data_IF_527110760958
#
_entry.id   IF_527110760958
#
_cell.length_a   1.000
_cell.length_b   1.000
_cell.length_c   1.000
_cell.angle_alpha   90.00
_cell.angle_beta   90.00
_cell.angle_gamma   90.00
#
_symmetry.space_group_name_H-M   'P 1'
#
loop_
_entity.id
_entity.type
_entity.pdbx_description
1 polymer ?
#
# COMPACT_ATOMS: atom_id res chain seq x y z
N UNK A 1 70.74 4.94 -33.25
CA UNK A 1 69.65 5.21 -32.22
C UNK A 1 68.90 6.76 -32.18
N UNK A 2 68.15 7.04 -33.39
CA UNK A 2 67.25 8.22 -32.72
C UNK A 2 65.73 8.02 -32.96
N UNK A 3 64.87 6.97 -33.50
CA UNK A 3 63.65 6.48 -34.12
C UNK A 3 63.23 5.61 -33.06
N UNK A 4 63.47 5.50 -31.68
CA UNK A 4 62.65 5.35 -30.95
C UNK A 4 62.09 6.17 -30.06
N UNK A 5 62.64 7.36 -29.25
CA UNK A 5 62.73 8.21 -28.50
C UNK A 5 61.05 9.25 -29.07
N UNK A 6 61.10 8.77 -30.46
CA UNK A 6 60.02 9.52 -31.11
C UNK A 6 58.61 9.07 -30.29
N UNK A 7 58.66 7.53 -31.00
CA UNK A 7 57.35 6.53 -30.70
C UNK A 7 57.13 6.55 -29.37
N UNK A 8 57.65 6.57 -28.67
CA UNK A 8 57.96 6.76 -26.95
C UNK A 8 57.67 7.61 -26.12
N UNK A 9 57.61 9.06 -27.42
CA UNK A 9 56.76 10.34 -26.91
C UNK A 9 55.65 10.53 -27.38
N UNK A 10 55.76 9.65 -28.75
CA UNK A 10 53.91 9.61 -28.99
C UNK A 10 52.80 8.73 -28.39
N UNK A 11 53.69 7.85 -27.64
CA UNK A 11 52.51 6.87 -26.97
C UNK A 11 52.30 7.78 -25.33
N UNK A 12 53.38 8.49 -25.14
CA UNK A 12 53.12 9.19 -23.54
C UNK A 12 52.35 10.15 -24.28
N UNK A 13 52.21 10.78 -25.31
CA UNK A 13 50.96 11.71 -25.41
C UNK A 13 49.73 11.31 -25.56
N UNK A 14 49.67 9.81 -26.16
CA UNK A 14 48.50 9.92 -26.62
C UNK A 14 47.65 8.92 -25.26
N UNK A 15 48.83 8.20 -24.52
CA UNK A 15 48.00 8.20 -23.30
C UNK A 15 47.69 8.67 -22.40
N UNK A 16 48.49 10.02 -22.04
CA UNK A 16 47.85 11.43 -21.54
C UNK A 16 46.59 11.95 -21.70
N UNK A 17 46.47 12.18 -23.30
CA UNK A 17 45.11 12.89 -24.02
C UNK A 17 44.08 11.36 -23.71
N UNK A 18 44.45 10.22 -24.19
CA UNK A 18 43.08 9.68 -23.44
C UNK A 18 42.84 9.35 -22.22
N UNK A 19 43.74 9.57 -21.12
CA UNK A 19 43.17 9.91 -19.31
C UNK A 19 42.73 11.32 -19.69
N UNK A 20 43.01 12.19 -20.02
CA UNK A 20 42.68 13.39 -19.78
C UNK A 20 41.56 13.37 -20.34
N UNK A 21 40.76 13.01 -21.65
CA UNK A 21 39.55 12.70 -22.50
C UNK A 21 38.59 11.84 -21.55
N UNK A 22 38.86 10.76 -21.11
CA UNK A 22 38.43 10.18 -19.82
C UNK A 22 37.81 10.81 -18.68
N UNK A 23 38.89 11.57 -17.96
CA UNK A 23 38.45 12.27 -17.15
C UNK A 23 37.36 13.04 -16.98
N UNK A 24 37.54 13.66 -18.33
CA UNK A 24 36.51 14.87 -18.98
C UNK A 24 34.90 14.54 -19.32
N UNK A 25 35.12 13.37 -19.65
CA UNK A 25 34.31 12.19 -19.89
C UNK A 25 33.33 12.33 -18.71
N UNK A 26 33.79 11.94 -17.68
CA UNK A 26 33.75 11.39 -16.05
C UNK A 26 32.61 12.72 -15.48
N UNK A 27 33.65 13.95 -15.48
CA UNK A 27 33.47 15.37 -14.79
C UNK A 27 32.52 15.78 -15.57
N UNK A 28 31.69 15.35 -17.20
CA UNK A 28 31.03 15.54 -17.82
C UNK A 28 29.69 14.59 -17.57
N UNK A 29 30.41 13.88 -17.16
CA UNK A 29 28.86 12.77 -16.74
C UNK A 29 28.35 12.64 -15.54
N UNK A 30 29.46 13.10 -14.12
CA UNK A 30 28.96 13.47 -13.09
C UNK A 30 28.73 14.63 -12.68
N UNK A 31 28.70 15.77 -13.30
CA UNK A 31 28.11 16.75 -13.25
C UNK A 31 26.40 16.88 -13.59
N UNK A 32 26.53 16.22 -15.12
CA UNK A 32 25.35 15.55 -15.81
C UNK A 32 24.69 15.02 -14.51
N UNK A 33 24.55 13.77 -13.78
CA UNK A 33 24.68 13.11 -12.90
C UNK A 33 23.52 13.74 -11.73
N UNK A 34 24.37 14.57 -11.45
CA UNK A 34 23.78 15.00 -10.20
C UNK A 34 22.40 15.83 -10.22
N UNK A 35 22.51 16.13 -11.60
CA UNK A 35 20.89 16.79 -12.07
C UNK A 35 19.94 16.01 -11.40
N UNK A 36 20.30 13.99 -11.89
CA UNK A 36 18.98 12.86 -11.71
C UNK A 36 19.21 12.22 -10.12
N UNK A 37 20.09 12.50 -9.84
CA UNK A 37 20.69 11.78 -8.58
C UNK A 37 20.12 12.66 -7.10
N UNK A 38 20.27 13.60 -6.77
CA UNK A 38 20.22 14.75 -5.84
C UNK A 38 19.00 15.66 -6.42
N UNK A 39 18.45 15.95 -5.21
CA UNK A 39 17.05 17.05 -4.68
C UNK A 39 17.32 18.49 -5.42
N UNK A 40 17.06 19.37 -6.57
CA UNK A 40 17.19 20.19 -7.54
C UNK A 40 16.80 21.21 -6.59
N UNK A 41 17.45 22.91 -7.02
CA UNK A 41 17.04 24.20 -6.28
C UNK A 41 17.70 23.96 -5.09
N UNK A 42 18.36 24.17 -4.57
CA UNK A 42 19.33 24.29 -2.94
C UNK A 42 19.22 25.91 -2.75
N UNK A 43 18.71 26.36 -2.01
CA UNK A 43 19.09 27.41 -1.09
C UNK A 43 19.79 27.66 -0.19
N UNK A 44 20.78 27.68 -0.36
CA UNK A 44 21.61 27.94 1.32
C UNK A 44 21.24 29.22 2.24
N UNK A 45 20.98 29.28 3.26
CA UNK A 45 20.32 30.14 4.18
C UNK A 45 21.49 30.53 5.35
N UNK A 46 22.30 31.35 5.45
CA UNK A 46 23.86 31.83 6.80
C UNK A 46 22.73 31.76 7.88
N UNK A 47 22.93 30.68 8.99
CA UNK A 47 22.84 30.54 9.85
C UNK A 47 24.19 31.24 10.88
N UNK A 48 23.60 31.24 12.43
CA UNK A 48 24.48 31.85 13.59
C UNK A 48 25.78 30.56 13.38
N UNK A 49 25.24 28.98 13.04
CA UNK A 49 26.39 27.90 13.63
C UNK A 49 26.99 26.96 11.60
N UNK A 50 26.61 28.18 10.59
CA UNK A 50 27.02 27.52 9.69
C UNK A 50 26.02 28.48 8.27
N UNK A 51 25.81 27.10 7.11
CA UNK A 51 24.62 27.43 6.10
C UNK A 51 24.07 26.66 6.38
N UNK A 52 22.95 26.89 6.51
CA UNK A 52 21.80 25.71 6.32
C UNK A 52 21.31 25.74 5.15
N UNK A 53 20.88 24.47 4.15
CA UNK A 53 20.73 24.13 3.26
C UNK A 53 19.54 23.72 2.84
N UNK A 54 18.48 24.63 2.08
CA UNK A 54 16.65 24.15 2.20
C UNK A 54 16.70 23.81 0.44
N UNK A 55 15.52 23.50 0.08
CA UNK A 55 15.22 22.66 -1.05
C UNK A 55 13.82 23.90 -1.44
N UNK A 56 13.79 23.83 -2.84
CA UNK A 56 12.47 24.44 -3.29
C UNK A 56 11.56 23.23 -3.93
N UNK A 57 10.39 23.26 -4.63
CA UNK A 57 10.10 22.36 -5.51
C UNK A 57 10.34 23.08 -6.91
N UNK A 58 10.42 22.20 -8.20
CA UNK A 58 10.14 22.96 -9.35
C UNK A 58 10.24 22.19 -10.90
N UNK A 59 10.48 22.66 -11.77
CA UNK A 59 10.01 21.40 -12.71
C UNK A 59 11.46 20.62 -12.81
N UNK A 60 12.47 20.93 -12.59
CA UNK A 60 14.01 19.82 -12.62
C UNK A 60 13.78 18.39 -11.58
N UNK A 61 12.42 18.70 -10.89
CA UNK A 61 12.47 17.30 -10.00
C UNK A 61 11.93 16.58 -10.61
N UNK A 62 10.96 16.74 -12.15
CA UNK A 62 10.65 15.34 -12.75
C UNK A 62 11.90 15.11 -13.38
N UNK A 63 12.88 15.10 -13.80
CA UNK A 63 14.59 14.75 -14.41
C UNK A 63 15.03 13.74 -13.04
N UNK A 64 14.95 14.35 -11.39
CA UNK A 64 15.05 13.71 -10.14
C UNK A 64 14.06 12.11 -10.22
N UNK A 65 12.55 12.84 -10.39
CA UNK A 65 11.48 11.44 -10.38
C UNK A 65 11.51 10.67 -11.48
N UNK A 66 12.08 10.82 -12.75
CA UNK A 66 12.48 9.83 -14.30
C UNK A 66 13.66 8.80 -13.43
N UNK A 67 14.41 9.59 -13.13
CA UNK A 67 15.62 8.74 -12.34
C UNK A 67 15.62 7.42 -11.28
N UNK A 68 14.67 8.14 -10.47
CA UNK A 68 14.54 7.34 -9.53
C UNK A 68 12.94 6.18 -9.82
N UNK A 69 12.28 6.22 -10.99
CA UNK A 69 11.58 5.58 -11.67
C UNK A 69 12.61 4.34 -12.07
N UNK A 70 13.39 4.56 -12.46
CA UNK A 70 14.39 3.59 -12.38
C UNK A 70 15.10 2.15 -11.80
N UNK A 71 15.31 3.44 -10.58
CA UNK A 71 15.99 2.67 -9.50
C UNK A 71 14.22 1.79 -8.97
N UNK A 72 13.46 2.76 -8.93
CA UNK A 72 12.11 1.96 -8.04
C UNK A 72 11.82 0.58 -9.09
N UNK A 73 11.81 0.47 -10.45
CA UNK A 73 11.86 -0.66 -11.29
C UNK A 73 12.58 -2.09 -10.93
N UNK A 74 14.43 -1.48 -10.83
CA UNK A 74 15.45 -2.10 -10.22
C UNK A 74 14.98 -3.17 -9.27
N UNK A 75 14.90 -2.04 -7.92
CA UNK A 75 14.39 -2.42 -6.36
C UNK A 75 13.20 -3.40 -6.51
N UNK A 76 11.85 -3.25 -7.08
CA UNK A 76 10.92 -3.82 -7.47
C UNK A 76 11.55 -5.32 -7.89
N UNK A 77 12.24 -5.42 -9.00
CA UNK A 77 12.97 -6.90 -9.61
C UNK A 77 13.65 -7.45 -8.58
N UNK A 78 14.67 -6.92 -7.57
CA UNK A 78 15.37 -7.28 -6.65
C UNK A 78 14.29 -8.34 -5.79
N UNK A 79 13.41 -7.85 -5.37
CA UNK A 79 12.36 -7.71 -4.39
C UNK A 79 11.37 -8.86 -4.73
N UNK A 80 11.00 -8.82 -5.92
CA UNK A 80 10.67 -10.31 -6.88
C UNK A 80 11.18 -11.31 -6.62
N UNK A 81 12.43 -11.17 -7.25
CA UNK A 81 13.77 -12.49 -7.08
C UNK A 81 14.35 -13.09 -5.64
N UNK A 82 14.76 -12.28 -5.11
CA UNK A 82 15.41 -12.86 -4.40
C UNK A 82 14.20 -13.40 -3.05
N UNK A 83 13.14 -12.42 -3.14
CA UNK A 83 12.10 -12.75 -1.68
C UNK A 83 11.11 -13.41 -2.29
N UNK A 84 10.47 -13.13 -2.70
CA UNK A 84 8.74 -13.29 -3.24
C UNK A 84 8.79 -14.61 -4.08
N UNK A 85 9.58 -14.64 -5.00
CA UNK A 85 9.53 -16.13 -5.90
C UNK A 85 10.52 -17.40 -5.30
N UNK A 86 11.22 -16.61 -4.03
CA UNK A 86 11.66 -17.87 -2.98
C UNK A 86 10.48 -18.24 -2.14
N UNK A 87 9.60 -17.35 -1.79
CA UNK A 87 8.91 -17.78 -0.78
C UNK A 87 7.49 -18.46 -1.35
N UNK A 88 7.37 -17.95 -2.91
CA UNK A 88 6.17 -18.32 -3.28
C UNK A 88 6.72 -19.61 -3.70
N UNK A 89 7.69 -20.02 -3.47
CA UNK A 89 8.16 -21.47 -4.73
C UNK A 89 8.00 -22.66 -3.34
N UNK A 90 8.35 -22.28 -2.14
CA UNK A 90 7.88 -22.55 -0.77
C UNK A 90 6.56 -22.89 -0.22
N UNK A 91 5.79 -22.44 -0.91
CA UNK A 91 4.24 -22.42 -0.09
C UNK A 91 3.47 -23.17 -1.41
N UNK A 92 3.83 -23.75 -2.84
CA UNK A 92 3.47 -24.29 -3.42
C UNK A 92 1.94 -23.56 -3.96
N UNK A 93 1.78 -22.40 -4.09
CA UNK A 93 0.61 -21.12 -4.00
C UNK A 93 -0.20 -21.58 -5.59
N UNK A 94 -1.19 -21.92 -5.56
CA UNK A 94 -1.72 -21.85 -7.20
C UNK A 94 -1.66 -20.71 -7.98
N UNK A 95 -2.04 -20.72 -9.27
CA UNK A 95 -1.51 -19.89 -10.16
C UNK A 95 -2.27 -18.35 -9.69
N UNK A 96 -3.26 -18.35 -9.52
CA UNK A 96 -4.22 -17.41 -8.83
C UNK A 96 -3.90 -16.60 -7.71
N UNK A 97 -3.73 -17.83 -6.59
CA UNK A 97 -2.96 -16.74 -5.53
C UNK A 97 -1.49 -16.93 -5.60
N UNK A 98 -0.87 -17.00 -6.34
CA UNK A 98 0.60 -16.75 -6.74
C UNK A 98 0.66 -15.14 -7.16
N UNK A 99 0.13 -14.90 -8.31
CA UNK A 99 0.01 -13.06 -8.77
C UNK A 99 -0.45 -12.25 -7.37
N UNK A 100 -1.80 -12.68 -6.92
CA UNK A 100 -2.31 -12.44 -5.46
C UNK A 100 -1.15 -11.91 -4.52
N UNK A 101 -0.37 -12.63 -3.77
CA UNK A 101 0.63 -12.80 -2.73
C UNK A 101 1.65 -12.02 -3.77
N UNK A 102 2.16 -12.03 -4.82
CA UNK A 102 3.77 -11.15 -5.01
C UNK A 102 3.27 -9.50 -5.35
N UNK A 103 2.02 -9.35 -5.84
CA UNK A 103 1.11 -7.87 -5.71
C UNK A 103 1.61 -7.22 -4.19
N UNK A 104 0.91 -8.10 -3.34
CA UNK A 104 0.76 -8.37 -1.70
C UNK A 104 2.34 -8.03 -1.13
N UNK A 105 3.22 -8.85 -1.14
CA UNK A 105 4.56 -9.23 -1.45
C UNK A 105 5.09 -7.47 -1.60
N UNK A 106 5.00 -7.41 -2.85
CA UNK A 106 5.66 -5.99 -3.22
C UNK A 106 4.82 -5.15 -2.09
N UNK A 107 3.70 -4.47 -2.05
CA UNK A 107 3.37 -3.75 -1.57
C UNK A 107 3.49 -3.70 0.33
N UNK A 108 3.75 -4.70 1.03
CA UNK A 108 4.17 -4.70 2.17
C UNK A 108 5.62 -4.30 2.32
N UNK A 109 6.45 -4.84 1.14
CA UNK A 109 8.13 -4.42 0.95
C UNK A 109 8.38 -2.43 1.11
N UNK A 110 7.36 -2.55 -0.07
CA UNK A 110 7.41 -0.67 0.18
C UNK A 110 6.75 -0.13 1.29
N UNK A 111 5.29 -0.44 1.72
CA UNK A 111 4.96 0.08 2.58
C UNK A 111 5.63 0.27 4.26
N UNK A 112 6.15 -0.64 4.51
CA UNK A 112 7.15 -1.31 5.53
C UNK A 112 8.00 0.11 5.41
N UNK A 113 8.76 -0.06 4.47
CA UNK A 113 10.13 0.64 4.16
C UNK A 113 9.91 2.19 4.38
N UNK A 114 8.61 2.32 3.71
CA UNK A 114 8.04 3.94 3.47
C UNK A 114 7.41 4.49 4.81
N UNK A 115 6.78 3.15 5.44
CA UNK A 115 6.32 4.11 6.71
C UNK A 115 7.26 4.35 8.06
N UNK A 116 8.41 3.78 7.85
CA UNK A 116 9.59 3.34 8.65
C UNK A 116 10.11 4.98 8.41
N UNK A 117 10.93 4.96 7.31
CA UNK A 117 11.34 6.45 6.62
C UNK A 117 10.55 7.63 6.83
N UNK A 118 8.91 7.49 6.35
CA UNK A 118 8.25 8.75 6.83
C UNK A 118 7.95 9.17 8.28
N UNK A 119 8.10 7.88 9.37
CA UNK A 119 8.10 8.01 10.55
C UNK A 119 9.19 8.99 11.00
N UNK A 120 10.43 8.12 10.41
CA UNK A 120 12.05 9.01 10.74
C UNK A 120 12.11 10.69 10.39
N UNK A 121 11.46 10.75 9.18
CA UNK A 121 10.88 12.60 8.65
C UNK A 121 10.38 13.12 9.59
N UNK A 122 8.96 12.39 10.09
CA UNK A 122 8.58 13.10 10.76
C UNK A 122 9.04 13.64 12.73
N UNK A 123 9.95 12.48 12.38
CA UNK A 123 10.43 12.75 14.17
C UNK A 123 11.68 13.58 13.66
N UNK A 124 12.42 13.94 12.97
CA UNK A 124 13.69 14.60 12.71
C UNK A 124 13.25 15.72 12.68
N UNK A 125 12.43 16.02 11.91
CA UNK A 125 11.78 17.59 11.38
C UNK A 125 10.78 18.13 12.65
N UNK A 126 10.72 17.35 13.45
CA UNK A 126 9.65 17.30 15.03
C UNK A 126 8.03 18.01 14.93
N UNK A 127 7.36 17.39 13.65
CA UNK A 127 6.24 17.42 12.95
C UNK A 127 5.17 16.90 14.13
N UNK A 128 5.60 16.14 15.06
CA UNK A 128 4.60 15.70 15.84
C UNK A 128 4.39 16.43 17.16
N UNK A 129 5.13 17.41 17.48
CA UNK A 129 5.41 18.00 18.64
C UNK A 129 4.68 18.98 18.87
N UNK A 130 4.48 20.05 18.31
CA UNK A 130 3.29 21.07 17.86
C UNK A 130 2.36 20.98 16.59
N UNK A 131 1.04 20.64 16.77
CA UNK A 131 0.09 20.26 16.21
C UNK A 131 -0.13 21.32 14.61
N UNK A 132 0.00 22.24 15.49
CA UNK A 132 0.36 23.86 14.48
C UNK A 132 1.02 24.32 13.86
N UNK A 133 2.40 23.47 13.85
CA UNK A 133 3.48 23.43 12.86
C UNK A 133 3.25 23.08 11.64
N UNK A 134 1.74 22.13 11.50
CA UNK A 134 0.90 21.82 10.29
C UNK A 134 0.46 22.74 9.59
N UNK A 135 0.44 24.07 10.07
CA UNK A 135 -0.37 25.44 8.99
C UNK A 135 0.23 26.42 9.55
N UNK A 136 1.00 26.97 10.74
CA UNK A 136 1.69 28.09 10.81
C UNK A 136 2.74 27.82 9.97
N UNK A 137 2.93 29.41 9.55
CA UNK A 137 3.89 29.69 8.66
C UNK A 137 3.75 29.18 7.25
N UNK A 138 2.70 28.78 7.24
CA UNK A 138 2.35 28.62 5.41
C UNK A 138 2.47 29.37 4.79
N UNK A 139 3.08 29.67 3.19
CA UNK A 139 3.56 28.15 2.90
C UNK A 139 4.65 28.06 3.24
N UNK A 140 5.29 26.60 3.06
CA UNK A 140 6.24 26.22 4.01
C UNK A 140 7.37 25.47 2.60
N UNK A 141 7.25 27.10 1.95
CA UNK A 141 8.13 26.19 0.54
C UNK A 141 9.58 25.71 0.74
N UNK A 142 10.40 26.16 1.65
CA UNK A 142 11.67 25.78 2.47
C UNK A 142 11.48 24.35 3.21
N UNK A 143 11.77 23.51 2.06
CA UNK A 143 11.86 21.82 2.74
C UNK A 143 13.44 21.37 3.19
N UNK A 144 13.85 20.95 4.23
CA UNK A 144 14.66 20.26 4.68
C UNK A 144 15.06 18.93 2.95
N UNK A 145 16.23 18.63 3.16
CA UNK A 145 16.62 17.49 1.87
C UNK A 145 15.68 16.10 2.14
N UNK A 146 15.15 15.60 3.38
CA UNK A 146 14.86 14.35 4.06
C UNK A 146 13.71 14.42 3.57
N UNK A 147 12.87 15.68 3.69
CA UNK A 147 11.45 15.89 3.44
C UNK A 147 11.44 16.28 1.57
N UNK A 148 11.87 16.95 0.93
CA UNK A 148 11.93 16.89 -0.45
C UNK A 148 12.00 15.49 -1.04
N UNK A 149 13.09 14.80 -0.84
CA UNK A 149 13.83 13.90 -1.04
C UNK A 149 12.44 12.56 -0.88
N UNK A 150 12.33 12.28 0.29
CA UNK A 150 10.92 11.79 0.09
C UNK A 150 9.56 11.33 -0.22
N UNK A 151 9.55 12.78 -1.15
CA UNK A 151 8.80 12.88 -1.83
C UNK A 151 8.88 12.75 -3.04
N UNK A 152 9.91 13.05 -3.64
CA UNK A 152 10.56 12.75 -5.07
C UNK A 152 10.21 11.05 -5.16
N UNK A 153 11.11 10.69 -3.68
CA UNK A 153 10.89 9.07 -3.89
C UNK A 153 9.63 8.27 -3.62
N UNK A 154 8.52 8.67 -3.33
CA UNK A 154 7.54 8.58 -3.45
C UNK A 154 6.45 8.85 -4.62
N UNK A 155 6.53 9.43 -5.26
CA UNK A 155 6.07 10.01 -6.76
C UNK A 155 6.95 8.87 -7.34
N UNK A 156 8.34 8.56 -7.43
CA UNK A 156 8.88 7.81 -8.44
C UNK A 156 8.48 6.34 -8.23
N UNK A 157 8.26 6.28 -7.33
CA UNK A 157 7.36 4.50 -6.59
C UNK A 157 6.20 4.45 -7.20
N UNK A 158 5.72 5.76 -7.15
CA UNK A 158 3.55 5.17 -7.47
C UNK A 158 4.06 5.44 -9.22
N UNK A 159 4.86 6.45 -9.53
CA UNK A 159 4.89 6.16 -11.09
C UNK A 159 5.81 5.08 -11.85
N UNK A 160 6.42 4.11 -11.17
CA UNK A 160 7.10 2.75 -11.57
C UNK A 160 6.21 1.99 -11.56
N UNK A 161 5.20 1.89 -11.10
CA UNK A 161 4.02 0.93 -11.25
C UNK A 161 3.02 1.14 -12.37
N UNK A 162 3.40 2.12 -13.26
CA UNK A 162 2.76 1.98 -14.37
C UNK A 162 3.01 1.23 -15.45
N UNK A 163 4.91 1.35 -15.71
CA UNK A 163 5.26 0.25 -16.81
C UNK A 163 5.14 -0.85 -16.10
N UNK A 164 5.29 -1.16 -14.77
CA UNK A 164 5.16 -2.49 -14.22
C UNK A 164 3.89 -3.13 -14.51
N UNK A 165 2.27 -2.51 -14.89
CA UNK A 165 1.33 -3.00 -15.20
C UNK A 165 1.59 -3.88 -16.50
N UNK A 166 2.45 -3.23 -17.39
CA UNK A 166 2.77 -4.09 -18.96
C UNK A 166 4.17 -5.39 -18.52
N UNK A 167 5.26 -5.09 -17.88
CA UNK A 167 6.19 -6.21 -17.20
C UNK A 167 5.54 -7.29 -16.80
N UNK A 168 4.70 -6.84 -15.51
CA UNK A 168 3.83 -8.35 -14.82
C UNK A 168 2.77 -8.85 -16.23
N UNK A 169 2.58 -8.27 -17.26
CA UNK A 169 1.28 -8.73 -17.79
C UNK A 169 0.28 -8.84 -17.14
N UNK A 170 -0.50 -8.11 -16.36
CA UNK A 170 -1.71 -7.24 -15.48
C UNK A 170 -2.73 -7.96 -16.59
N UNK A 171 -3.64 -8.94 -15.97
CA UNK A 171 -4.78 -8.87 -16.92
C UNK A 171 -5.57 -7.49 -17.17
N UNK A 172 -6.40 -7.61 -18.43
CA UNK A 172 -6.59 -6.30 -19.11
C UNK A 172 -7.92 -6.15 -17.94
N UNK A 173 -8.96 -6.86 -17.34
CA UNK A 173 -9.55 -6.38 -16.37
C UNK A 173 -9.52 -5.92 -15.46
N UNK A 174 -8.56 -6.00 -14.87
CA UNK A 174 -7.72 -5.56 -13.33
C UNK A 174 -7.08 -4.18 -13.59
N UNK A 175 -6.76 -3.42 -15.21
CA UNK A 175 -5.78 -2.78 -14.99
C UNK A 175 -6.63 -1.31 -14.70
N UNK A 176 -7.92 -1.28 -14.98
CA UNK A 176 -8.76 0.01 -14.30
C UNK A 176 -8.35 -0.09 -13.36
N UNK A 177 -8.58 -0.73 -12.21
CA UNK A 177 -8.38 -0.75 -10.60
C UNK A 177 -7.03 -0.25 -10.28
N UNK A 178 -5.97 -0.71 -10.96
CA UNK A 178 -5.13 -0.60 -10.80
C UNK A 178 -4.61 0.26 -11.03
N UNK A 179 -4.80 0.77 -12.17
CA UNK A 179 -4.57 2.61 -12.49
C UNK A 179 -5.33 3.53 -11.93
N UNK A 180 -6.89 3.17 -11.50
CA UNK A 180 -7.61 4.09 -10.22
C UNK A 180 -6.38 4.25 -9.05
N UNK A 181 -6.20 3.22 -8.43
CA UNK A 181 -5.06 3.14 -7.33
C UNK A 181 -4.02 4.01 -7.31
N UNK A 182 -3.33 3.95 -8.46
CA UNK A 182 -1.84 4.29 -8.96
C UNK A 182 -2.66 6.17 -8.67
N UNK A 183 -3.26 6.68 -9.71
CA UNK A 183 -3.63 8.06 -9.63
C UNK A 183 -4.26 8.36 -8.25
N UNK A 184 -4.31 7.63 -7.53
CA UNK A 184 -5.16 8.55 -5.91
C UNK A 184 -4.15 8.18 -5.60
N UNK A 185 -2.55 7.59 -5.28
CA UNK A 185 -1.66 8.21 -4.58
C UNK A 185 -0.87 9.11 -5.59
N UNK A 186 -0.50 9.68 -6.83
CA UNK A 186 0.00 10.09 -7.15
C UNK A 186 -0.61 11.79 -7.14
N UNK A 187 -1.86 11.79 -7.45
CA UNK A 187 -2.69 13.10 -6.77
C UNK A 187 -1.98 13.70 -5.38
N UNK A 188 -2.42 12.37 -4.26
CA UNK A 188 -2.25 13.32 -3.31
C UNK A 188 -1.15 14.02 -2.64
N UNK A 189 0.22 12.75 -3.00
CA UNK A 189 1.59 13.21 -3.08
C UNK A 189 1.87 14.48 -3.81
N UNK A 190 1.53 14.47 -5.12
CA UNK A 190 1.88 15.76 -5.62
C UNK A 190 1.17 16.75 -5.51
N UNK A 191 -0.18 16.40 -5.07
CA UNK A 191 -1.42 17.62 -4.61
C UNK A 191 -0.53 18.48 -2.57
N UNK A 192 -0.10 17.56 -2.04
CA UNK A 192 0.76 17.71 -0.86
C UNK A 192 2.06 18.72 -1.36
N UNK A 193 2.93 18.21 -2.14
CA UNK A 193 4.44 18.46 -2.63
C UNK A 193 3.73 20.12 -3.32
N UNK A 194 2.90 20.30 -4.45
CA UNK A 194 2.86 21.63 -5.02
C UNK A 194 2.24 22.02 -4.32
N UNK A 195 1.12 21.89 -3.64
CA UNK A 195 0.59 23.21 -2.80
C UNK A 195 1.35 23.77 -1.67
N UNK A 196 2.71 23.19 -1.72
CA UNK A 196 3.45 23.58 -0.07
C UNK A 196 2.79 22.93 1.48
N UNK A 197 1.66 21.76 1.05
CA UNK A 197 1.43 21.53 1.88
C UNK A 197 1.77 20.06 2.73
N UNK A 198 3.41 19.59 2.56
CA UNK A 198 4.07 18.49 2.65
C UNK A 198 4.03 18.22 4.49
N UNK A 199 4.16 19.25 5.50
CA UNK A 199 3.94 18.89 7.02
C UNK A 199 2.56 17.68 7.06
N UNK A 200 1.88 18.39 6.72
CA UNK A 200 0.42 17.89 6.96
C UNK A 200 0.48 16.28 6.09
N UNK A 201 1.04 16.42 4.41
CA UNK A 201 1.03 14.95 3.45
C UNK A 201 2.02 13.82 4.79
N UNK A 202 3.14 14.35 5.04
CA UNK A 202 3.40 13.33 5.76
C UNK A 202 2.75 13.10 6.44
N UNK A 203 1.99 13.02 7.55
CA UNK A 203 1.32 12.64 8.63
C UNK A 203 0.52 11.44 7.93
N UNK A 204 -0.23 12.07 6.99
CA UNK A 204 -1.41 11.89 6.44
C UNK A 204 -0.48 10.66 5.39
N UNK A 205 0.20 10.62 4.83
CA UNK A 205 1.15 9.36 4.29
C UNK A 205 1.50 8.17 5.72
N UNK A 206 2.14 8.72 6.15
CA UNK A 206 2.00 7.40 7.15
C UNK A 206 1.13 6.92 7.85
N UNK A 207 -0.06 7.95 8.24
CA UNK A 207 -1.26 6.67 8.95
C UNK A 207 -1.32 5.95 7.75
N UNK A 208 -1.86 6.18 6.31
CA UNK A 208 -2.40 5.21 4.81
C UNK A 208 -0.97 4.08 5.00
N UNK A 209 -0.08 4.45 4.83
CA UNK A 209 1.59 3.21 4.22
C UNK A 209 0.79 2.27 5.61
N UNK A 210 0.89 3.13 7.14
CA UNK A 210 0.79 2.04 8.15
C UNK A 210 -1.18 1.02 8.25
N UNK A 211 -1.89 1.94 7.80
CA UNK A 211 -2.93 0.73 7.13
C UNK A 211 -2.93 0.00 6.08
N UNK A 212 -2.25 -0.04 4.89
CA UNK A 212 -2.05 -0.66 3.86
C UNK A 212 -1.00 -1.64 4.05
N UNK A 213 0.09 -1.52 5.22
CA UNK A 213 1.03 -2.06 4.84
C UNK A 213 0.62 -3.57 6.27
N UNK A 214 -0.39 -3.25 6.92
CA UNK A 214 -1.22 -4.06 8.11
C UNK A 214 -2.15 -5.24 7.01
N UNK A 215 -2.69 -4.15 6.14
CA UNK A 215 -3.95 -5.01 4.95
C UNK A 215 -2.97 -6.29 4.13
N UNK A 216 -2.23 -5.59 3.83
CA UNK A 216 -1.10 -6.50 2.52
C UNK A 216 -0.58 -7.75 3.60
N UNK A 217 -0.51 -7.53 4.49
CA UNK A 217 0.15 -8.20 5.92
C UNK A 217 -0.57 -9.24 6.30
N UNK A 218 -1.70 -8.99 6.43
CA UNK A 218 -3.08 -10.00 6.36
C UNK A 218 -3.66 -10.64 5.73
N UNK A 219 -2.96 -10.01 4.38
CA UNK A 219 -3.11 -10.25 3.01
C UNK A 219 -2.23 -11.80 3.07
N UNK A 220 -0.86 -11.78 2.73
CA UNK A 220 -0.35 -12.54 2.92
C UNK A 220 -0.11 -14.12 3.49
N UNK A 221 -0.50 -13.64 5.18
CA UNK A 221 -0.51 -14.44 6.16
C UNK A 221 -2.05 -15.05 6.22
N UNK A 222 -2.97 -14.85 5.23
CA UNK A 222 -4.42 -15.25 4.52
C UNK A 222 -3.95 -16.53 3.87
N UNK A 223 -2.95 -16.31 2.72
CA UNK A 223 -2.63 -16.90 1.84
C UNK A 223 -1.51 -18.44 2.61
N UNK A 224 -1.38 -18.03 3.47
CA UNK A 224 -0.40 -19.42 4.22
C UNK A 224 -1.18 -20.11 5.25
N UNK A 225 -2.08 -19.33 6.22
CA UNK A 225 -2.94 -20.06 6.66
C UNK A 225 -4.51 -19.14 6.62
N UNK A 226 -4.96 -20.12 6.23
CA UNK A 226 -6.77 -19.53 6.02
C UNK A 226 -7.48 -19.25 6.84
N UNK A 227 -6.84 -20.09 8.36
CA UNK A 227 -7.54 -19.52 9.94
C UNK A 227 -6.77 -18.31 10.59
N UNK A 228 -6.28 -17.80 10.00
CA UNK A 228 -5.99 -16.83 10.68
C UNK A 228 -6.65 -15.47 10.59
N UNK A 229 -7.54 -15.20 11.24
CA UNK A 229 -8.65 -13.74 10.94
C UNK A 229 -8.03 -12.34 11.62
N UNK A 230 -6.99 -12.97 12.74
CA UNK A 230 -6.63 -11.87 13.94
C UNK A 230 -6.46 -10.80 13.12
N UNK A 231 -5.32 -11.45 11.96
CA UNK A 231 -4.60 -9.52 11.37
C UNK A 231 -5.68 -9.10 10.48
N UNK A 232 -6.92 -9.55 9.74
CA UNK A 232 -7.49 -8.80 8.93
C UNK A 232 -8.67 -7.81 10.08
N UNK A 233 -8.63 -8.75 11.63
CA UNK A 233 -10.06 -7.87 12.53
C UNK A 233 -8.56 -6.46 12.79
N UNK A 234 -7.46 -7.08 13.47
CA UNK A 234 -6.38 -5.70 13.67
C UNK A 234 -6.29 -5.24 12.43
N UNK A 235 -6.46 -5.54 11.82
CA UNK A 235 -6.14 -4.25 10.55
C UNK A 235 -7.50 -3.51 10.30
N UNK A 236 -8.73 -3.73 9.97
CA UNK A 236 -10.23 -3.28 10.30
C UNK A 236 -10.15 -2.22 11.34
N UNK A 237 -9.61 -2.82 12.39
CA UNK A 237 -9.78 -1.65 13.31
C UNK A 237 -8.49 -0.35 13.13
N UNK A 238 -7.28 -0.59 12.64
CA UNK A 238 -6.14 0.18 11.95
C UNK A 238 -7.32 1.00 11.32
N UNK A 239 -7.72 0.92 10.39
CA UNK A 239 -8.20 0.90 9.02
C UNK A 239 -9.35 2.19 9.69
N UNK A 240 -10.30 2.12 10.20
CA UNK A 240 -10.92 2.71 10.45
C UNK A 240 -10.78 4.30 11.46
N UNK A 241 -9.72 3.54 12.57
CA UNK A 241 -8.62 4.40 13.34
C UNK A 241 -7.99 6.27 12.58
N UNK A 242 -7.49 4.70 11.02
CA UNK A 242 -6.65 5.78 10.34
C UNK A 242 -7.83 6.51 9.40
N UNK A 243 -8.72 6.19 9.05
CA UNK A 243 -9.97 7.03 8.15
C UNK A 243 -10.31 8.56 9.09
N UNK A 244 -10.58 8.18 10.32
CA UNK A 244 -10.97 9.14 11.75
C UNK A 244 -9.88 10.07 11.59
N UNK A 245 -8.63 9.52 11.60
CA UNK A 245 -7.72 10.61 12.06
C UNK A 245 -7.35 11.55 10.72
N UNK A 246 -7.72 10.89 9.62
CA UNK A 246 -7.20 11.47 7.88
C UNK A 246 -7.80 12.77 8.20
N UNK A 247 -9.07 12.42 8.15
CA UNK A 247 -10.73 13.40 7.96
C UNK A 247 -10.36 14.39 8.84
N UNK A 248 -9.94 14.44 10.28
CA UNK A 248 -10.17 15.25 11.31
C UNK A 248 -8.86 15.90 11.29
N UNK A 249 -7.71 15.40 11.07
CA UNK A 249 -6.51 16.52 10.38
C UNK A 249 -6.68 17.06 9.34
N UNK A 250 -7.32 16.67 8.46
CA UNK A 250 -7.08 17.36 7.51
C UNK A 250 -8.11 18.38 7.10
N UNK A 251 -9.46 18.57 8.29
CA UNK A 251 -10.37 19.20 8.00
C UNK A 251 -9.57 20.69 9.31
N UNK A 252 -9.23 20.09 9.93
CA UNK A 252 -8.34 20.86 11.17
C UNK A 252 -7.56 21.79 10.73
N UNK A 253 -6.48 21.32 9.72
CA UNK A 253 -5.51 21.85 9.13
C UNK A 253 -6.02 23.00 7.89
N UNK A 254 -6.48 22.36 7.42
CA UNK A 254 -7.35 22.72 5.76
C UNK A 254 -8.85 24.18 6.11
N UNK A 255 -9.18 23.28 6.83
CA UNK A 255 -10.90 24.19 7.06
C UNK A 255 -10.45 25.22 7.98
N UNK A 256 -9.69 25.07 9.28
CA UNK A 256 -9.40 26.16 10.39
C UNK A 256 -8.19 26.36 10.56
N UNK A 257 -7.02 25.41 10.14
CA UNK A 257 -5.73 26.28 10.60
C UNK A 257 -5.32 27.54 9.42
N UNK A 258 -5.17 26.91 8.24
CA UNK A 258 -5.22 27.81 6.99
C UNK A 258 -6.10 28.81 6.89
N UNK A 259 -7.47 28.71 7.78
CA UNK A 259 -8.22 29.79 7.00
C UNK A 259 -8.42 30.98 8.41
N UNK A 260 -7.27 30.83 9.52
CA UNK A 260 -6.97 31.48 10.43
C UNK A 260 -5.78 32.47 9.92
N UNK A 261 -5.04 31.89 9.43
CA UNK A 261 -3.71 32.33 8.86
C UNK A 261 -3.81 34.25 7.96
N UNK A 262 -3.46 35.03 7.73
CA UNK A 262 -3.59 36.43 7.17
C UNK A 262 -3.22 36.32 5.72
N UNK A 263 -2.48 35.08 5.19
CA UNK A 263 -2.16 34.90 4.23
C UNK A 263 -3.21 34.56 2.84
N UNK A 264 -4.04 34.90 3.06
CA UNK A 264 -5.48 34.19 2.21
C UNK A 264 -5.55 34.62 1.16
N UNK A 265 -4.83 34.97 -0.01
CA UNK A 265 -4.18 34.96 -1.05
C UNK A 265 -3.83 34.22 -1.95
N UNK A 266 -4.11 34.85 -3.31
CA UNK A 266 -3.17 33.35 -4.24
C UNK A 266 -1.89 34.25 -5.56
N UNK A 267 -0.80 33.54 -4.55
CA UNK A 267 0.33 34.00 -4.91
C UNK A 267 1.64 33.19 -5.17
N UNK A 268 1.26 31.85 -6.29
CA UNK A 268 1.66 30.84 -7.02
C UNK A 268 3.76 31.34 -7.15
N UNK A 269 4.01 32.49 -7.27
CA UNK A 269 5.10 32.91 -7.09
C UNK A 269 6.08 32.61 -5.71
N UNK A 270 4.87 32.63 -5.24
CA UNK A 270 5.57 32.68 -3.45
C UNK A 270 5.30 31.19 -2.87
N UNK A 271 4.75 30.19 -4.30
CA UNK A 271 4.05 29.42 -3.39
C UNK A 271 2.67 29.37 -2.20
N UNK A 272 1.95 30.58 -2.06
CA UNK A 272 1.16 30.46 -1.28
C UNK A 272 -0.30 30.33 -2.35
N UNK A 273 -1.06 29.23 -1.99
CA UNK A 273 -2.46 28.46 -2.38
C UNK A 273 -3.03 28.86 -1.85
N UNK A 274 -3.31 29.72 -0.84
CA UNK A 274 -4.26 29.76 0.79
C UNK A 274 -5.77 30.27 0.26
N UNK A 275 -6.77 29.87 -1.11
CA UNK A 275 -7.69 30.81 -1.15
C UNK A 275 -8.73 29.83 -0.65
N UNK A 276 -9.98 30.27 -0.23
CA UNK A 276 -10.86 29.48 0.42
C UNK A 276 -11.46 28.31 -1.00
N UNK A 277 -11.46 29.19 -2.14
CA UNK A 277 -11.43 27.94 -3.67
C UNK A 277 -10.38 26.60 -3.18
N UNK A 278 -9.21 26.78 -3.05
CA UNK A 278 -8.31 25.43 -2.93
C UNK A 278 -8.18 24.99 -1.72
N UNK A 279 -8.95 25.80 -1.12
CA UNK A 279 -9.12 25.12 0.34
C UNK A 279 -10.13 24.35 0.54
N UNK A 280 -11.60 24.32 -0.14
CA UNK A 280 -12.83 23.64 -0.64
C UNK A 280 -12.34 22.69 -0.93
N UNK A 281 -11.51 22.64 -2.23
CA UNK A 281 -10.90 21.77 -3.45
C UNK A 281 -10.40 20.87 -2.72
N UNK A 282 -9.04 20.84 -2.05
CA UNK A 282 -8.24 20.19 -1.53
C UNK A 282 -9.11 19.57 -0.22
N UNK A 283 -10.01 20.10 0.40
CA UNK A 283 -11.03 19.20 1.59
C UNK A 283 -11.97 18.23 0.82
N UNK A 284 -12.61 18.69 -0.12
CA UNK A 284 -13.50 17.68 -1.23
C UNK A 284 -12.21 16.43 -1.82
N UNK A 285 -11.33 16.74 -2.38
CA UNK A 285 -10.35 15.83 -3.26
C UNK A 285 -10.57 14.53 -2.09
N UNK A 286 -10.00 14.98 -0.17
CA UNK A 286 -9.29 14.16 0.58
C UNK A 286 -11.07 13.59 1.00
N UNK A 287 -12.10 13.95 1.25
CA UNK A 287 -13.64 13.71 1.12
C UNK A 287 -13.27 12.22 0.15
N UNK A 288 -13.72 13.16 -0.99
CA UNK A 288 -13.91 12.05 -1.87
C UNK A 288 -13.45 11.00 -1.76
N UNK A 289 -12.30 10.68 -1.55
CA UNK A 289 -11.29 9.90 -1.75
C UNK A 289 -11.65 8.86 -0.34
N UNK A 290 -11.96 9.28 0.64
CA UNK A 290 -11.82 8.90 2.23
C UNK A 290 -13.63 7.94 1.94
N UNK A 291 -13.91 8.73 1.18
CA UNK A 291 -15.92 7.91 1.43
C UNK A 291 -15.50 6.75 0.03
N UNK A 292 -14.75 6.99 -0.82
CA UNK A 292 -14.63 5.85 -1.62
C UNK A 292 -13.84 4.78 -0.99
N UNK A 293 -12.87 4.86 0.28
CA UNK A 293 -12.13 3.79 0.54
C UNK A 293 -12.96 3.61 1.41
N UNK A 294 -13.76 4.05 2.53
CA UNK A 294 -14.34 3.46 3.29
C UNK A 294 -15.91 2.80 2.51
N UNK A 295 -16.20 3.05 1.48
CA UNK A 295 -17.33 2.47 0.38
C UNK A 295 -16.72 1.13 0.02
N UNK A 296 -15.42 1.32 -0.41
CA UNK A 296 -14.64 -0.54 -0.83
C UNK A 296 -14.67 -1.09 0.34
N UNK A 297 -14.27 -0.41 1.88
CA UNK A 297 -14.14 -1.32 3.22
C UNK A 297 -15.96 -2.28 3.74
N UNK A 298 -16.62 -1.10 3.57
CA UNK A 298 -18.17 -1.02 3.79
C UNK A 298 -18.16 -3.01 3.04
N UNK A 299 -18.13 -2.45 1.39
CA UNK A 299 -18.61 -3.90 0.61
C UNK A 299 -17.82 -4.98 0.86
N UNK A 300 -16.43 -4.98 1.44
CA UNK A 300 -15.52 -5.87 1.95
C UNK A 300 -15.83 -6.59 2.83
N UNK A 301 -16.06 -5.63 3.77
CA UNK A 301 -16.67 -6.42 5.48
C UNK A 301 -17.63 -7.30 5.14
N UNK A 302 -18.67 -6.60 4.61
CA UNK A 302 -20.12 -6.87 4.08
C UNK A 302 -20.24 -8.45 3.17
N UNK A 303 -19.21 -8.83 2.77
CA UNK A 303 -18.87 -9.57 1.84
C UNK A 303 -18.36 -10.92 2.45
N UNK A 304 -17.40 -10.53 3.46
CA UNK A 304 -16.57 -11.55 4.84
C UNK A 304 -17.86 -11.81 5.58
N UNK A 305 -18.97 -10.89 5.50
CA UNK A 305 -19.48 -11.18 6.87
C UNK A 305 -20.68 -12.26 6.54
N UNK A 306 -21.13 -12.33 4.68
CA UNK A 306 -21.72 -12.92 3.76
C UNK A 306 -20.93 -14.17 4.26
N UNK A 307 -19.99 -14.24 3.76
CA UNK A 307 -18.94 -15.60 3.63
C UNK A 307 -18.85 -16.18 4.95
N UNK A 308 -19.04 -15.87 6.08
CA UNK A 308 -18.90 -16.31 7.48
C UNK A 308 -20.49 -16.74 8.12
N UNK A 309 -21.68 -16.12 7.82
CA UNK A 309 -22.77 -16.46 7.65
C UNK A 309 -23.38 -17.62 7.59
N UNK A 310 -22.69 -17.71 5.87
CA UNK A 310 -22.52 -18.52 5.12
C UNK A 310 -22.78 -19.99 5.61
N UNK A 311 -21.22 -19.81 5.86
CA UNK A 311 -20.70 -21.45 6.59
C UNK A 311 -20.93 -21.45 7.92
N UNK A 312 -21.55 -20.78 8.71
CA UNK A 312 -21.94 -21.23 9.88
C UNK A 312 -23.54 -21.87 9.31
N UNK A 313 -23.99 -21.18 8.63
CA UNK A 313 -25.39 -22.18 8.24
C UNK A 313 -25.27 -23.44 7.59
N UNK A 314 -23.74 -23.45 7.10
CA UNK A 314 -23.66 -24.60 6.28
C UNK A 314 -23.36 -25.85 6.98
N UNK A 315 -22.69 -25.43 7.98
CA UNK A 315 -22.06 -26.35 9.39
C UNK A 315 -23.36 -26.53 10.66
N UNK A 316 -24.39 -25.72 10.46
CA UNK A 316 -25.50 -25.69 11.45
C UNK A 316 -26.77 -26.91 10.61
N UNK A 317 -26.68 -26.61 9.27
CA UNK A 317 -27.47 -27.62 8.50
C UNK A 317 -26.55 -29.06 8.63
N UNK A 318 -25.56 -28.83 7.75
CA UNK A 318 -24.51 -30.47 8.03
C UNK A 318 -24.74 -30.70 9.87
N UNK A 319 -24.32 -30.62 10.53
CA UNK A 319 -24.58 -30.82 11.99
C UNK A 319 -26.13 -31.31 12.89
N UNK A 320 -27.16 -30.85 12.09
CA UNK A 320 -28.54 -31.38 11.65
C UNK A 320 -28.72 -32.69 11.23
N UNK A 321 -28.33 -32.69 9.81
CA UNK A 321 -28.39 -34.20 8.84
C UNK A 321 -27.40 -35.69 9.68
N UNK A 322 -26.20 -34.70 10.06
CA UNK A 322 -25.60 -36.05 10.76
C UNK A 322 -26.54 -36.57 11.94
N UNK A 323 -27.26 -35.48 13.11
CA UNK A 323 -28.01 -36.02 13.58
C UNK A 323 -29.22 -36.34 13.40
N UNK A 324 -29.55 -36.57 11.98
CA UNK A 324 -31.09 -37.14 11.77
C UNK A 324 -30.81 -38.34 11.10
N UNK A 325 -29.30 -38.95 10.51
CA UNK A 325 -29.01 -40.15 9.97
C UNK A 325 -28.62 -40.61 11.48
N UNK A 326 -27.42 -40.48 12.49
CA UNK A 326 -27.47 -40.75 13.61
C UNK A 326 -29.14 -41.75 14.35
N UNK A 327 -30.33 -40.93 13.90
CA UNK A 327 -31.30 -41.28 15.00
C UNK A 327 -31.99 -42.79 14.03
N UNK A 328 -32.09 -42.39 12.79
CA UNK A 328 -32.35 -43.38 11.86
C UNK A 328 -31.51 -44.62 11.89
N UNK A 329 -30.07 -44.65 12.52
CA UNK A 329 -29.32 -45.95 12.18
C UNK A 329 -29.25 -46.31 13.89
N UNK A 330 -29.97 -46.13 14.57
CA UNK A 330 -30.22 -46.77 15.96
C UNK A 330 -31.13 -47.95 15.77
N UNK A 331 -30.62 -49.43 16.10
CA UNK A 331 -31.32 -50.25 15.48
C UNK A 331 -32.52 -50.36 16.68
N UNK A 332 -33.79 -50.26 16.45
CA UNK A 332 -34.92 -51.11 17.18
C UNK A 332 -33.94 -51.62 18.34
N UNK A 333 -33.79 -52.05 19.51
CA UNK A 333 -33.67 -52.81 20.60
C UNK A 333 -34.75 -53.71 21.07
N UNK A 334 -34.80 -54.81 20.09
CA UNK A 334 -35.98 -55.81 20.09
C UNK A 334 -35.67 -56.58 21.85
N UNK A 335 -35.97 -56.08 22.75
CA UNK A 335 -36.16 -56.91 23.92
C UNK A 335 -36.61 -58.30 23.80
N UNK A 336 -35.54 -58.80 24.22
CA UNK A 336 -35.49 -60.66 24.29
C UNK A 336 -35.56 -60.59 25.72
N UNK A 337 -36.98 -60.95 26.31
CA UNK A 337 -36.71 -61.12 27.97
C UNK A 337 -37.87 -62.36 28.12
N UNK A 338 -37.50 -63.47 28.18
CA UNK A 338 -38.18 -64.66 28.65
C UNK A 338 -39.13 -64.87 29.59
N UNK A 339 -40.01 -66.16 29.10
CA UNK A 339 -41.19 -66.69 29.53
C UNK A 339 -41.36 -66.69 31.56
N UNK A 340 -42.28 -66.07 32.13
CA UNK A 340 -43.31 -67.18 32.89
C UNK A 340 -44.75 -66.85 33.01
N UNK A 341 -45.59 -68.18 33.10
CA UNK A 341 -46.78 -68.27 32.48
C UNK A 341 -48.33 -67.46 33.27
N UNK A 342 -49.06 -67.24 33.46
CA UNK A 342 -50.70 -66.79 33.46
C UNK A 342 -51.35 -66.70 32.68
N UNK A 343 -52.14 -67.91 32.27
CA UNK A 343 -53.63 -68.31 32.35
C UNK A 343 -54.58 -67.23 31.93
N UNK A 344 -55.21 -67.01 31.18
CA UNK A 344 -56.60 -66.86 30.26
C UNK A 344 -57.36 -65.66 29.83
N UNK A 345 -57.67 -65.41 28.85
CA UNK A 345 -58.81 -64.50 28.56
C UNK A 345 -58.79 -64.62 26.79
N UNK A 346 -59.75 -64.60 25.84
CA UNK A 346 -60.45 -64.62 24.78
C UNK A 346 -60.43 -63.40 23.56
N UNK A 347 -60.51 -63.54 22.67
CA UNK A 347 -61.41 -63.37 21.55
C UNK A 347 -60.67 -62.10 20.66
N UNK A 348 -60.55 -62.58 19.53
CA UNK A 348 -61.09 -62.14 17.70
C UNK A 348 -60.15 -60.85 17.04
N UNK A 349 -59.68 -60.60 16.13
CA UNK A 349 -59.45 -59.20 15.74
C UNK A 349 -58.76 -59.73 14.31
N UNK A 350 -58.83 -59.79 13.43
CA UNK A 350 -58.37 -60.09 11.74
C UNK A 350 -57.42 -59.32 11.33
N UNK A 351 -56.46 -59.94 10.55
CA UNK A 351 -55.72 -59.30 9.98
C UNK A 351 -56.38 -58.88 8.43
N UNK A 352 -55.97 -57.94 7.21
CA UNK A 352 -54.41 -58.34 6.56
C UNK A 352 -53.99 -57.16 5.87
N UNK A 353 -52.50 -57.07 5.82
CA UNK A 353 -51.71 -56.84 4.85
C UNK A 353 -51.99 -56.41 3.34
N UNK A 354 -51.32 -55.51 2.52
CA UNK A 354 -51.06 -55.45 1.39
C UNK A 354 -50.19 -54.38 1.29
N UNK A 355 -48.78 -54.93 0.50
CA UNK A 355 -47.98 -55.18 -0.77
C UNK A 355 -47.25 -53.76 -1.27
N UNK A 356 -45.88 -54.11 -1.79
CA UNK A 356 -45.28 -53.40 -2.31
C UNK A 356 -45.84 -52.84 -3.60
N UNK A 357 -45.17 -52.17 -4.56
CA UNK A 357 -45.21 -51.50 -5.93
C UNK A 357 -44.18 -51.10 -6.09
N UNK A 358 -43.41 -51.85 -7.06
CA UNK A 358 -42.48 -51.43 -7.86
C UNK A 358 -42.40 -50.44 -9.30
N UNK A 359 -41.36 -49.62 -9.04
CA UNK A 359 -41.44 -48.89 -10.29
C UNK A 359 -41.49 -49.46 -11.99
N UNK A 360 -41.99 -48.86 -12.81
CA UNK A 360 -40.37 -48.50 -14.36
C UNK A 360 -39.63 -47.65 -13.49
#
# INVERSE_FOLDING_TARGET
MRGNKGAERDDVTASVDNVTELSWLYYVTAKTAFIFILPQYNVSVPTADGELVHYCYGLKDLVTILFYIFIAIILHAIVQDYALDKISRRFHLSKVKHSKFNESGQLVAFHLTSMIWCLYVIVTEGYFSNPRSLWENYPHVYLPFQVKFFYLCQLSYWLHALPELYFQKVRKEEIPRQLQYICLYLVHIAGAYLLNLTRLGLILLLLQYMAEFLFHMARLVYFTDENNEKLFNAWAVVFVITRLFTLTLSVLVIAFGLAREDNQTFEPEKGNFNTLLLRMGVLLVVCLFQTWMMWRFIHFQLRRWREYWNEQSARKRAAASATITKQQSKPLKRESGYHENGVVKAENGTSPRTKKLKSP
#
